data_IF_057511813317
#
_entry.id   IF_057511813317
#
_cell.length_a   1.000
_cell.length_b   1.000
_cell.length_c   1.000
_cell.angle_alpha   90.00
_cell.angle_beta   90.00
_cell.angle_gamma   90.00
#
_symmetry.space_group_name_H-M   'P 1'
#
loop_
_entity.id
_entity.type
_entity.pdbx_description
1 polymer ?
#
# COMPACT_ATOMS: atom_id res chain seq x y z
N UNK A 1 -16.52 -2.02 6.15
CA UNK A 1 -16.12 -2.46 5.53
C UNK A 1 -14.79 -3.61 5.63
N UNK A 2 -15.28 -4.64 4.78
CA UNK A 2 -13.34 -5.62 4.75
C UNK A 2 -13.03 -5.22 3.73
N UNK A 3 -11.51 -5.42 3.99
CA UNK A 3 -10.54 -5.40 2.49
C UNK A 3 -9.56 -6.26 2.54
N UNK A 4 -9.60 -6.82 1.50
CA UNK A 4 -8.69 -7.83 1.41
C UNK A 4 -7.82 -7.47 0.15
N UNK A 5 -6.53 -7.78 0.10
CA UNK A 5 -5.73 -7.70 -1.18
C UNK A 5 -6.08 -9.60 -1.84
N UNK A 6 -6.33 -9.08 -3.06
CA UNK A 6 -5.73 -10.31 -3.60
C UNK A 6 -4.54 -10.59 -4.12
N UNK A 7 -3.91 -12.02 -4.65
CA UNK A 7 -2.87 -12.45 -4.01
C UNK A 7 -1.95 -11.87 -5.14
N UNK A 8 -2.51 -11.25 -6.52
CA UNK A 8 -1.68 -10.60 -7.18
C UNK A 8 -1.41 -9.05 -6.22
N UNK A 9 -2.11 -8.78 -6.30
CA UNK A 9 -1.87 -7.30 -5.64
C UNK A 9 -1.13 -7.34 -4.61
N UNK A 10 -1.30 -8.50 -3.99
CA UNK A 10 -0.24 -8.30 -2.64
C UNK A 10 1.34 -8.81 -3.39
N UNK A 11 1.55 -9.09 -4.05
CA UNK A 11 2.72 -9.64 -4.91
C UNK A 11 3.22 -8.28 -5.90
N UNK A 12 2.21 -7.29 -6.20
CA UNK A 12 2.54 -6.12 -7.21
C UNK A 12 3.02 -5.26 -5.85
N UNK A 13 2.49 -5.08 -4.89
CA UNK A 13 2.27 -4.59 -3.52
C UNK A 13 4.16 -4.44 -3.18
N UNK A 14 4.33 -5.54 -2.68
CA UNK A 14 5.87 -6.17 -1.58
C UNK A 14 6.88 -5.70 -3.25
N UNK A 15 6.39 -5.72 -4.51
CA UNK A 15 7.57 -5.69 -6.10
C UNK A 15 7.52 -4.23 -5.41
N UNK A 16 6.44 -3.47 -5.79
CA UNK A 16 6.80 -1.81 -5.61
C UNK A 16 7.53 -1.47 -4.52
N UNK A 17 6.95 -2.25 -3.27
CA UNK A 17 8.24 -1.47 -1.65
C UNK A 17 9.39 -1.74 -2.18
N UNK A 18 9.90 -3.04 -3.10
CA UNK A 18 11.07 -3.28 -2.80
C UNK A 18 11.74 -2.49 -4.10
N UNK A 19 11.08 -1.95 -4.96
CA UNK A 19 11.52 -1.07 -6.46
C UNK A 19 11.98 0.02 -5.35
N UNK A 20 10.97 0.72 -4.75
CA UNK A 20 11.35 2.27 -4.11
C UNK A 20 12.05 2.35 -3.25
N UNK A 21 12.43 0.76 -2.23
CA UNK A 21 13.75 1.10 -1.42
C UNK A 21 14.75 0.67 -2.28
N UNK A 22 15.07 0.25 -3.36
CA UNK A 22 16.37 0.15 -4.22
C UNK A 22 16.77 1.47 -4.66
N UNK A 23 15.38 2.42 -4.80
CA UNK A 23 15.80 3.98 -5.64
C UNK A 23 16.13 4.78 -4.53
N UNK A 24 15.71 4.42 -3.16
CA UNK A 24 15.87 5.38 -2.19
C UNK A 24 15.79 4.39 -0.78
N UNK A 25 16.81 4.67 0.12
CA UNK A 25 16.76 3.89 1.31
C UNK A 25 15.25 4.38 1.96
N UNK A 26 14.69 3.21 2.48
CA UNK A 26 13.33 3.87 3.04
C UNK A 26 12.20 4.64 2.64
N UNK A 27 12.36 4.69 1.39
CA UNK A 27 11.06 4.98 0.59
C UNK A 27 10.24 4.40 0.54
N UNK A 28 10.54 2.76 0.16
CA UNK A 28 9.61 1.66 0.11
C UNK A 28 8.95 1.55 1.42
N UNK A 29 8.87 1.90 2.73
CA UNK A 29 8.40 1.62 3.85
C UNK A 29 7.20 3.09 3.87
N UNK A 30 8.08 4.21 3.41
CA UNK A 30 6.58 5.36 3.25
C UNK A 30 6.03 5.08 2.30
N UNK A 31 5.75 4.70 1.31
CA UNK A 31 5.16 4.60 0.42
C UNK A 31 4.31 3.28 0.74
N UNK A 32 4.49 2.06 1.51
CA UNK A 32 3.53 1.33 2.35
C UNK A 32 3.16 1.87 2.88
N UNK A 33 3.46 2.77 3.72
CA UNK A 33 2.80 3.59 5.25
C UNK A 33 1.46 4.13 4.30
N UNK A 34 1.84 4.57 3.69
CA UNK A 34 0.59 6.04 2.66
C UNK A 34 -0.61 4.93 1.82
N UNK A 35 -0.23 3.45 2.04
CA UNK A 35 -1.28 2.76 0.93
C UNK A 35 -1.89 2.58 1.91
N UNK A 36 -1.28 1.70 3.41
CA UNK A 36 -1.89 1.33 4.61
C UNK A 36 -2.99 2.89 5.00
N UNK A 37 -2.64 4.19 5.01
CA UNK A 37 -3.44 5.31 5.14
C UNK A 37 -4.39 5.38 4.75
N UNK A 38 -4.11 5.22 2.95
CA UNK A 38 -5.07 5.29 1.61
C UNK A 38 -6.50 4.82 2.02
N UNK A 39 -6.14 3.13 2.25
CA UNK A 39 -6.94 2.20 2.72
C UNK A 39 -8.18 2.47 3.90
N UNK A 40 -7.10 2.79 5.04
CA UNK A 40 -8.18 3.47 5.97
C UNK A 40 -8.95 4.75 5.95
N UNK A 41 -8.32 5.37 4.86
CA UNK A 41 -9.20 6.42 4.78
C UNK A 41 -10.58 6.00 4.00
N UNK A 42 -10.47 4.71 3.08
CA UNK A 42 -11.52 4.46 1.77
C UNK A 42 -12.69 3.56 3.06
N UNK A 43 -11.83 2.89 4.14
CA UNK A 43 -12.19 2.22 5.19
C UNK A 43 -13.63 3.21 5.93
N UNK A 44 -13.15 4.50 6.38
CA UNK A 44 -13.77 5.38 7.11
C UNK A 44 -14.85 6.28 6.43
N UNK A 45 -14.50 6.61 5.30
CA UNK A 45 -14.97 7.44 3.78
C UNK A 45 -15.67 6.22 2.82
N UNK A 46 -16.47 5.36 2.92
CA UNK A 46 -16.45 4.31 1.44
C UNK A 46 -17.33 4.56 0.70
N UNK A 47 -17.83 6.40 1.05
CA UNK A 47 -18.98 7.27 0.27
C UNK A 47 -18.88 8.56 -0.45
N UNK A 48 -17.36 8.91 -0.01
CA UNK A 48 -16.65 10.45 -0.03
C UNK A 48 -16.33 10.74 -1.74
#
# INVERSE_FOLDING_TARGET
MNVEFLQTAESEFIEAINHYNNESEGLGYEFAAEVQRTISRIVEYPLA
#
